data_IF_611725137080
#
_entry.id   IF_611725137080
#
_cell.length_a   1.000
_cell.length_b   1.000
_cell.length_c   1.000
_cell.angle_alpha   90.00
_cell.angle_beta   90.00
_cell.angle_gamma   90.00
#
_symmetry.space_group_name_H-M   'P 1'
#
loop_
_entity.id
_entity.type
_entity.pdbx_description
1 polymer ?
#
# COMPACT_ATOMS: atom_id res chain seq x y z
N UNK A 1 -6.90 -24.00 -3.72
CA UNK A 1 -5.73 -24.92 -3.42
C UNK A 1 -6.09 -24.58 -1.52
N UNK A 2 -6.23 -25.58 -1.03
CA UNK A 2 -6.01 -25.68 0.49
C UNK A 2 -4.42 -25.04 1.07
N UNK A 3 -4.24 -23.85 1.51
CA UNK A 3 -2.96 -23.16 2.14
C UNK A 3 -2.69 -24.57 3.09
N UNK A 4 -1.49 -24.23 3.16
CA UNK A 4 -0.48 -25.18 4.18
C UNK A 4 -0.47 -24.58 5.40
N UNK A 5 -0.42 -24.89 6.45
CA UNK A 5 0.08 -24.07 7.70
C UNK A 5 0.94 -23.13 7.83
N UNK A 6 1.92 -23.75 7.16
CA UNK A 6 3.06 -22.35 7.07
C UNK A 6 2.23 -21.26 6.11
N UNK A 7 1.55 -21.26 5.04
CA UNK A 7 1.19 -20.44 4.08
C UNK A 7 0.63 -19.45 5.11
N UNK A 8 -0.39 -19.93 5.47
CA UNK A 8 -1.57 -18.98 6.35
C UNK A 8 -0.64 -18.50 7.83
N UNK A 9 0.38 -19.10 8.25
CA UNK A 9 1.08 -18.27 9.11
C UNK A 9 2.09 -17.18 8.63
N UNK A 10 2.45 -17.16 7.37
CA UNK A 10 3.11 -16.23 6.60
C UNK A 10 2.10 -15.00 6.09
N UNK A 11 0.93 -15.32 5.71
CA UNK A 11 -0.15 -14.20 5.76
C UNK A 11 -0.85 -13.64 6.46
N UNK A 12 -0.51 -14.22 8.11
CA UNK A 12 -0.85 -13.18 8.76
C UNK A 12 -0.21 -12.51 9.38
N UNK A 13 1.27 -12.32 9.25
CA UNK A 13 2.49 -11.64 9.39
C UNK A 13 1.66 -10.02 8.66
N UNK A 14 1.21 -10.09 8.05
CA UNK A 14 0.69 -8.56 6.69
C UNK A 14 -0.08 -8.28 8.08
N UNK A 15 -1.16 -8.52 9.09
CA UNK A 15 -1.83 -7.95 9.91
C UNK A 15 -1.55 -7.54 10.56
N UNK A 16 -0.15 -8.46 11.72
CA UNK A 16 0.67 -7.73 12.39
C UNK A 16 1.36 -6.74 12.13
N UNK A 17 1.95 -6.61 10.72
CA UNK A 17 2.47 -5.65 10.32
C UNK A 17 2.09 -4.42 10.10
N UNK A 18 0.12 -4.47 9.84
CA UNK A 18 -0.49 -2.87 10.11
C UNK A 18 -0.85 -3.04 11.44
N UNK A 19 -0.97 -3.95 12.01
CA UNK A 19 -1.28 -3.48 13.65
C UNK A 19 -0.22 -2.47 14.43
N UNK A 20 0.66 -2.91 13.64
CA UNK A 20 2.14 -2.04 14.32
C UNK A 20 2.10 -0.48 13.12
N UNK A 21 1.82 -0.53 12.39
CA UNK A 21 1.33 0.50 11.20
C UNK A 21 0.72 1.65 12.00
N UNK A 22 -1.00 0.72 11.90
CA UNK A 22 -1.80 1.62 12.42
C UNK A 22 -1.79 2.38 13.82
N UNK A 23 -1.30 1.84 15.01
CA UNK A 23 -0.88 2.21 15.99
C UNK A 23 0.06 3.14 15.84
N UNK A 24 1.14 3.60 15.59
CA UNK A 24 2.24 4.25 15.11
C UNK A 24 1.99 5.37 14.68
N UNK A 25 0.72 5.62 13.56
CA UNK A 25 0.45 6.43 12.58
C UNK A 25 -0.80 6.51 13.89
N UNK A 26 -1.63 6.21 14.68
CA UNK A 26 -2.46 6.68 15.55
C UNK A 26 -1.91 7.46 16.77
N UNK A 27 -0.49 7.32 17.09
CA UNK A 27 0.06 8.44 18.34
C UNK A 27 1.27 9.58 16.99
N UNK A 28 0.74 9.84 15.80
CA UNK A 28 0.92 10.92 15.26
C UNK A 28 2.93 10.57 14.94
N UNK A 29 3.18 9.49 15.09
CA UNK A 29 4.53 8.97 14.60
C UNK A 29 4.73 9.40 12.58
N UNK A 30 3.45 9.59 12.55
CA UNK A 30 3.84 9.41 10.84
C UNK A 30 2.37 9.76 10.37
N UNK A 31 1.76 10.46 9.84
CA UNK A 31 0.72 10.77 8.55
C UNK A 31 0.43 9.18 7.80
N UNK A 32 -0.94 8.62 7.93
CA UNK A 32 -1.52 7.65 7.30
C UNK A 32 -3.01 7.28 7.97
N UNK A 33 -3.90 7.89 6.87
CA UNK A 33 -5.25 7.91 7.49
C UNK A 33 -5.98 7.06 6.78
N UNK A 34 -5.19 5.60 5.84
CA UNK A 34 -5.67 4.79 5.64
C UNK A 34 -5.90 3.44 5.94
N UNK A 35 -4.40 3.26 6.84
CA UNK A 35 -4.10 1.97 7.68
C UNK A 35 -5.41 1.48 8.70
N UNK A 36 -6.05 3.06 8.75
CA UNK A 36 -7.25 2.60 9.68
C UNK A 36 -8.33 1.70 9.15
N UNK A 37 -8.78 1.51 7.83
CA UNK A 37 -9.49 1.40 6.66
C UNK A 37 -9.18 -0.45 6.69
N UNK A 38 -7.99 -0.69 6.94
CA UNK A 38 -7.64 -1.97 6.52
C UNK A 38 -7.60 -2.82 7.93
N UNK A 39 -7.35 -2.15 9.19
CA UNK A 39 -7.33 -2.87 10.54
C UNK A 39 -8.63 -3.18 11.06
N UNK A 40 -8.84 -4.79 11.44
CA UNK A 40 -10.06 -5.31 12.34
C UNK A 40 -10.01 -4.98 13.61
N UNK A 41 -8.67 -5.39 14.62
CA UNK A 41 -8.46 -5.44 15.73
C UNK A 41 -7.54 -4.20 16.33
N UNK A 42 -7.54 -3.55 17.33
CA UNK A 42 -6.43 -2.72 17.48
C UNK A 42 -5.77 -2.74 18.71
N UNK A 43 -4.08 -2.80 18.35
CA UNK A 43 -3.70 -3.34 19.73
C UNK A 43 -2.33 -2.47 19.78
N UNK A 44 -2.32 -2.28 21.58
CA UNK A 44 -1.38 -1.05 21.69
C UNK A 44 0.25 -1.90 21.59
N UNK A 45 0.86 -1.04 21.00
CA UNK A 45 2.63 -1.85 20.78
C UNK A 45 3.25 -0.78 22.07
N UNK A 46 4.23 -1.14 22.40
CA UNK A 46 5.56 -0.79 22.92
C UNK A 46 6.47 0.22 22.07
N UNK A 47 6.21 1.10 23.28
CA UNK A 47 7.37 2.51 22.02
C UNK A 47 8.22 2.01 21.50
N UNK A 48 9.18 1.06 21.76
CA UNK A 48 10.33 0.82 21.08
C UNK A 48 9.75 -0.26 19.65
N UNK A 49 8.91 -0.55 19.69
CA UNK A 49 7.92 -0.76 18.19
C UNK A 49 7.55 0.19 17.59
N UNK A 50 6.93 0.72 18.22
CA UNK A 50 6.51 2.51 17.28
C UNK A 50 7.85 3.24 16.80
N UNK A 51 8.99 3.16 17.55
CA UNK A 51 10.09 3.61 16.77
C UNK A 51 10.52 3.28 15.41
N UNK A 52 10.58 2.23 15.66
CA UNK A 52 11.26 1.27 14.23
C UNK A 52 10.09 0.93 13.18
N UNK A 53 9.05 1.09 13.57
CA UNK A 53 7.73 1.18 12.93
C UNK A 53 8.11 2.60 11.99
N UNK A 54 8.07 4.21 12.67
CA UNK A 54 8.95 4.77 12.29
C UNK A 54 9.68 4.82 10.97
N UNK A 55 10.90 4.44 11.46
CA UNK A 55 12.00 4.12 11.18
C UNK A 55 11.96 3.80 9.76
N UNK A 56 11.07 2.13 9.56
CA UNK A 56 10.93 1.62 8.70
C UNK A 56 10.10 2.23 7.27
N UNK A 57 8.94 2.84 7.57
CA UNK A 57 8.27 3.91 7.20
C UNK A 57 8.86 5.12 6.39
N UNK A 58 9.51 5.56 7.49
CA UNK A 58 10.11 6.86 6.56
C UNK A 58 11.29 6.25 5.83
N UNK A 59 11.75 5.62 6.11
CA UNK A 59 13.10 4.70 5.25
C UNK A 59 12.48 4.45 3.66
N UNK A 60 11.07 3.64 4.01
CA UNK A 60 10.62 3.35 2.60
C UNK A 60 9.96 4.59 1.55
N UNK A 61 9.55 5.39 2.29
CA UNK A 61 8.71 6.62 1.52
C UNK A 61 9.98 7.86 1.11
N UNK A 62 10.98 7.38 2.36
CA UNK A 62 11.90 8.55 1.33
C UNK A 62 13.04 7.67 0.51
N UNK A 63 13.16 6.74 -0.26
CA UNK A 63 13.70 5.36 -1.28
C UNK A 63 12.65 6.28 -2.19
N UNK A 64 11.45 5.77 -1.83
CA UNK A 64 10.47 6.06 -2.82
C UNK A 64 10.48 7.47 -3.63
N UNK A 65 10.74 8.38 -2.56
CA UNK A 65 10.61 9.64 -3.47
C UNK A 65 12.11 9.99 -3.99
N UNK A 66 13.28 9.73 -3.29
CA UNK A 66 14.10 9.58 -4.36
C UNK A 66 14.35 8.51 -5.42
N UNK A 67 13.64 7.47 -5.52
CA UNK A 67 13.52 7.14 -6.80
C UNK A 67 12.85 7.79 -7.72
N UNK A 68 11.50 8.63 -7.56
CA UNK A 68 10.36 9.00 -8.38
C UNK A 68 11.46 10.62 -9.10
N UNK A 69 12.22 10.95 -7.51
CA UNK A 69 13.01 12.35 -8.38
C UNK A 69 13.97 11.59 -9.71
N UNK A 70 14.44 10.97 -8.93
CA UNK A 70 16.08 10.17 -10.04
C UNK A 70 15.28 9.78 -11.64
N UNK A 71 14.11 9.42 -11.42
CA UNK A 71 13.42 9.43 -12.89
C UNK A 71 12.58 9.89 -13.05
N UNK A 72 12.25 11.02 -12.95
CA UNK A 72 11.11 12.41 -13.18
C UNK A 72 11.45 12.65 -14.95
N UNK A 73 12.33 12.42 -15.39
CA UNK A 73 12.46 12.45 -17.00
C UNK A 73 11.62 11.60 -17.65
N UNK A 74 11.85 10.33 -17.35
CA UNK A 74 11.25 9.04 -17.53
C UNK A 74 9.64 9.26 -18.24
N UNK A 75 9.33 8.79 -19.12
CA UNK A 75 8.00 8.85 -19.80
C UNK A 75 6.90 7.77 -18.69
N UNK A 76 7.50 7.03 -17.98
CA UNK A 76 6.75 5.99 -17.21
C UNK A 76 7.51 5.57 -15.98
N UNK A 77 7.23 5.47 -14.76
CA UNK A 77 7.92 4.65 -13.66
C UNK A 77 7.22 3.77 -12.83
N UNK A 78 7.43 2.66 -12.48
CA UNK A 78 7.17 1.76 -11.60
C UNK A 78 7.78 1.36 -10.69
N UNK A 79 6.83 0.93 -9.82
CA UNK A 79 6.97 0.75 -8.30
C UNK A 79 6.43 -0.54 -8.32
N UNK A 80 7.21 -1.39 -7.68
CA UNK A 80 6.68 -2.95 -7.34
C UNK A 80 6.99 -3.59 -5.85
N UNK A 81 6.21 -3.87 -5.21
CA UNK A 81 5.67 -4.20 -3.94
C UNK A 81 5.20 -5.54 -3.50
N UNK A 82 6.41 -6.04 -3.68
CA UNK A 82 6.08 -7.92 -3.33
C UNK A 82 5.88 -8.13 -1.83
N UNK A 83 5.01 -8.62 -1.39
CA UNK A 83 4.40 -8.95 -0.31
C UNK A 83 4.06 -7.80 0.28
N UNK A 84 3.06 -7.22 -0.64
CA UNK A 84 2.68 -5.96 -0.34
C UNK A 84 1.70 -6.10 1.11
N UNK A 85 0.72 -6.67 1.30
CA UNK A 85 0.10 -6.86 2.49
C UNK A 85 -0.88 -5.38 2.41
N UNK A 86 -1.43 -5.38 3.48
CA UNK A 86 -2.52 -3.99 3.92
C UNK A 86 -1.39 -2.94 3.38
N UNK A 87 -0.02 -2.45 2.96
CA UNK A 87 0.74 -1.46 2.93
C UNK A 87 -0.60 -0.35 1.76
N UNK A 88 -0.11 1.33 2.32
CA UNK A 88 -0.70 2.29 1.85
C UNK A 88 0.02 3.32 1.33
N UNK A 89 0.97 2.63 0.72
CA UNK A 89 1.96 3.86 0.25
C UNK A 89 1.48 4.89 -0.80
N UNK A 90 0.50 3.87 -1.81
CA UNK A 90 0.30 4.03 -3.12
C UNK A 90 -0.56 5.09 -2.99
N UNK A 91 -1.68 5.28 -1.99
CA UNK A 91 -2.64 6.11 -1.47
C UNK A 91 -2.15 7.47 -0.99
N UNK A 92 -0.49 7.05 0.18
CA UNK A 92 0.25 8.20 0.58
C UNK A 92 0.44 8.87 -0.49
N UNK A 93 1.15 8.50 -1.80
CA UNK A 93 2.06 9.04 -3.19
C UNK A 93 0.42 10.10 -3.60
N UNK A 94 -0.43 9.30 -3.63
CA UNK A 94 -1.65 10.08 -4.33
C UNK A 94 -1.86 11.68 -3.40
N UNK A 95 -2.15 11.25 -1.83
CA UNK A 95 -2.41 12.09 -0.97
C UNK A 95 -1.33 13.38 -1.25
N UNK A 96 -0.10 13.60 -1.16
CA UNK A 96 1.31 13.61 -1.40
C UNK A 96 0.97 14.68 -2.28
N UNK A 97 1.17 13.71 -3.92
CA UNK A 97 0.67 14.51 -5.12
C UNK A 97 -0.51 15.93 -5.18
N UNK A 98 -1.34 15.79 -4.30
CA UNK A 98 -2.18 17.19 -3.92
C UNK A 98 -2.09 17.69 -3.31
N UNK A 99 -0.84 18.12 -2.67
CA UNK A 99 0.03 19.07 -1.80
C UNK A 99 0.74 20.27 -2.47
N UNK A 100 0.77 20.99 -2.11
CA UNK A 100 1.67 22.37 -2.94
C UNK A 100 3.22 21.51 -2.68
N UNK A 101 3.86 21.03 -1.32
CA UNK A 101 5.16 20.49 -1.29
C UNK A 101 5.51 18.74 -1.27
N UNK A 102 4.47 18.58 -2.72
CA UNK A 102 4.05 17.36 -3.23
C UNK A 102 4.82 16.57 -3.94
N UNK A 103 4.75 15.78 -4.76
CA UNK A 103 5.61 14.61 -5.59
C UNK A 103 6.95 15.70 -5.72
N UNK A 104 8.15 15.12 -6.32
CA UNK A 104 9.38 15.88 -6.93
C UNK A 104 8.87 16.71 -8.25
N UNK A 105 9.29 17.69 -8.49
CA UNK A 105 9.19 18.92 -8.81
C UNK A 105 9.89 18.47 -10.64
N UNK A 106 8.35 18.58 -11.36
CA UNK A 106 8.52 17.92 -12.54
C UNK A 106 7.81 16.57 -12.49
N UNK A 107 7.51 16.14 -11.41
CA UNK A 107 7.01 14.48 -11.49
C UNK A 107 5.79 14.58 -11.52
N UNK A 108 5.16 13.85 -12.41
CA UNK A 108 3.57 14.08 -12.61
C UNK A 108 2.95 12.62 -12.01
N UNK A 109 1.60 12.57 -11.23
CA UNK A 109 1.39 10.89 -11.13
C UNK A 109 0.88 10.05 -12.27
N UNK A 110 0.50 10.90 -13.42
CA UNK A 110 0.30 9.93 -14.15
C UNK A 110 1.36 8.96 -14.86
N UNK A 111 2.58 9.07 -14.46
CA UNK A 111 3.88 8.63 -15.19
C UNK A 111 3.92 7.85 -14.31
N UNK A 112 3.34 7.29 -12.88
CA UNK A 112 3.65 6.22 -11.83
C UNK A 112 2.37 5.32 -12.32
N UNK A 113 2.98 4.07 -12.40
CA UNK A 113 2.06 2.71 -11.89
C UNK A 113 2.71 1.97 -10.70
N UNK A 114 2.14 1.97 -9.30
CA UNK A 114 2.26 1.52 -8.24
C UNK A 114 1.80 -0.11 -8.45
N UNK A 115 2.68 -1.32 -8.13
CA UNK A 115 1.86 -2.39 -9.01
C UNK A 115 1.95 -2.96 -7.38
N UNK A 116 1.46 -3.87 -6.65
CA UNK A 116 1.29 -4.35 -5.49
C UNK A 116 1.44 -6.10 -5.61
N UNK A 117 1.69 -7.15 -5.08
CA UNK A 117 1.70 -8.78 -5.22
C UNK A 117 1.80 -8.97 -3.76
N UNK A 118 0.78 -9.71 -3.95
CA UNK A 118 0.65 -10.48 -2.77
C UNK A 118 0.00 -11.96 -2.49
N UNK A 119 -0.64 -12.98 -1.87
CA UNK A 119 -1.37 -13.78 -1.77
C UNK A 119 -2.94 -13.52 -2.04
N UNK A 120 -3.91 -14.62 -2.69
CA UNK A 120 -5.15 -14.32 -3.33
C UNK A 120 -5.87 -14.09 -1.86
N UNK A 121 -5.77 -14.54 -0.96
CA UNK A 121 -6.77 -14.30 0.27
C UNK A 121 -6.37 -12.61 0.78
N UNK A 122 -5.19 -12.24 0.63
CA UNK A 122 -4.69 -10.64 1.00
C UNK A 122 -4.93 -9.52 0.27
N UNK A 123 -4.82 -10.29 -1.06
CA UNK A 123 -5.45 -9.58 -2.45
C UNK A 123 -6.95 -9.32 -2.60
N UNK A 124 -7.65 -10.39 -2.47
CA UNK A 124 -9.28 -10.60 -2.46
C UNK A 124 -9.91 -9.06 -0.96
N UNK A 125 -9.40 -9.64 0.35
CA UNK A 125 -9.93 -9.11 1.58
C UNK A 125 -9.28 -7.35 1.09
N UNK A 126 -8.30 -6.90 0.44
CA UNK A 126 -7.95 -5.86 0.40
C UNK A 126 -8.78 -4.63 -0.62
N UNK A 127 -9.11 -5.58 -1.54
CA UNK A 127 -10.21 -5.41 -2.64
C UNK A 127 -11.44 -5.18 -1.96
N UNK A 128 -11.75 -5.97 -0.93
CA UNK A 128 -12.77 -5.87 -0.67
C UNK A 128 -13.20 -4.61 0.50
N UNK A 129 -11.93 -3.90 0.79
CA UNK A 129 -11.82 -2.74 1.89
C UNK A 129 -11.88 -1.84 0.91
N UNK A 130 -11.13 -1.61 -0.29
CA UNK A 130 -11.17 -1.02 -1.70
C UNK A 130 -12.50 -0.40 -1.96
N UNK A 131 -12.99 -1.73 -2.05
CA UNK A 131 -14.53 -1.42 -3.11
C UNK A 131 -15.49 -0.73 -1.69
N UNK A 132 -15.08 -1.57 -0.49
CA UNK A 132 -16.39 -0.88 1.03
C UNK A 132 -15.97 0.54 1.00
N UNK A 133 -15.13 1.46 0.45
CA UNK A 133 -14.58 2.91 0.71
C UNK A 133 -14.42 3.47 -0.67
N UNK A 134 -15.20 3.92 -1.48
CA UNK A 134 -15.62 4.41 -2.06
C UNK A 134 -15.13 5.96 -2.36
N UNK A 135 -15.36 7.12 -1.36
CA UNK A 135 -14.88 8.41 -0.69
C UNK A 135 -13.54 8.18 -0.59
N UNK A 136 -12.72 7.26 -0.34
CA UNK A 136 -11.81 7.82 0.56
C UNK A 136 -10.38 6.33 -0.44
N UNK A 137 -10.45 5.61 -1.10
CA UNK A 137 -9.61 4.15 -1.53
C UNK A 137 -9.84 4.60 -3.17
N UNK A 138 -11.11 4.25 -3.31
CA UNK A 138 -11.65 4.09 -4.62
C UNK A 138 -11.32 5.14 -5.53
N UNK A 139 -11.59 6.35 -4.78
CA UNK A 139 -11.27 7.58 -5.49
C UNK A 139 -10.11 8.00 -5.89
N UNK A 140 -9.04 7.48 -5.49
CA UNK A 140 -7.38 7.53 -6.17
C UNK A 140 -6.56 6.20 -6.93
N UNK A 141 -8.21 5.49 -7.37
CA UNK A 141 -7.67 4.93 -8.00
C UNK A 141 -8.90 4.76 -9.64
N UNK A 142 -8.26 5.44 -10.37
CA UNK A 142 -9.12 5.48 -11.50
C UNK A 142 -9.56 4.12 -12.63
N UNK A 143 -10.45 3.48 -11.79
CA UNK A 143 -11.27 1.81 -12.24
C UNK A 143 -11.60 2.59 -13.97
N UNK A 144 -10.08 2.24 -14.56
CA UNK A 144 -10.87 2.04 -16.16
C UNK A 144 -12.01 1.33 -16.41
N UNK A 145 -11.97 -0.08 -15.52
CA UNK A 145 -12.88 -0.79 -15.44
C UNK A 145 -13.54 -1.39 -14.18
N UNK A 146 -14.76 -1.69 -13.93
CA UNK A 146 -15.30 -2.22 -12.76
C UNK A 146 -13.98 -3.67 -12.48
N UNK A 147 -13.56 -4.16 -11.35
CA UNK A 147 -12.52 -5.17 -11.42
C UNK A 147 -13.44 -6.26 -11.54
N UNK A 148 -12.73 -6.81 -12.75
CA UNK A 148 -12.76 -7.98 -13.38
C UNK A 148 -13.24 -9.22 -12.82
N UNK A 149 -12.42 -9.30 -12.08
CA UNK A 149 -12.28 -10.26 -10.65
C UNK A 149 -11.71 -9.89 -9.30
N UNK A 150 -12.11 -10.97 -8.38
CA UNK A 150 -11.95 -10.25 -7.15
C UNK A 150 -10.31 -10.90 -6.48
N UNK A 151 -9.75 -11.50 -7.35
CA UNK A 151 -8.65 -11.49 -7.30
C UNK A 151 -7.44 -10.81 -8.14
N UNK A 152 -7.56 -9.64 -8.58
CA UNK A 152 -7.26 -8.32 -9.37
C UNK A 152 -7.57 -6.70 -9.16
N UNK A 153 -6.94 -5.80 -9.34
CA UNK A 153 -7.40 -4.37 -9.74
C UNK A 153 -6.36 -4.55 -11.07
N UNK A 154 -6.61 -3.75 -11.84
CA UNK A 154 -6.05 -3.45 -13.15
C UNK A 154 -6.60 -2.08 -13.20
N UNK A 155 -5.82 -1.07 -12.96
CA UNK A 155 -6.06 0.35 -13.48
C UNK A 155 -4.52 0.95 -13.81
N UNK A 156 -4.61 2.40 -14.86
CA UNK A 156 -3.47 2.93 -15.59
C UNK A 156 -2.22 3.23 -14.24
N UNK A 157 -2.60 3.55 -12.83
CA UNK A 157 -1.66 3.97 -12.23
C UNK A 157 -1.71 2.75 -11.06
N UNK A 158 -2.84 2.37 -10.35
CA UNK A 158 -2.66 1.20 -9.70
C UNK A 158 -3.03 -0.23 -10.08
N UNK A 159 -2.12 -1.31 -9.52
CA UNK A 159 -2.68 -2.75 -9.85
C UNK A 159 -2.30 -3.23 -8.94
N UNK A 160 -2.88 -4.31 -8.45
CA UNK A 160 -2.95 -5.30 -7.53
C UNK A 160 -3.32 -6.97 -8.01
N UNK A 161 -2.35 -7.83 -7.76
CA UNK A 161 -2.07 -8.81 -8.57
C UNK A 161 -1.96 -9.94 -7.28
N UNK A 162 -3.08 -10.95 -7.47
CA UNK A 162 -3.03 -11.75 -6.54
C UNK A 162 -1.74 -13.48 -6.95
N UNK A 163 -0.76 -13.91 -6.99
CA UNK A 163 0.42 -14.72 -7.13
C UNK A 163 1.05 -14.92 -5.99
N UNK A 164 1.92 -16.21 -5.69
CA UNK A 164 2.42 -16.80 -5.06
C UNK A 164 4.18 -15.85 -5.59
N UNK A 165 4.77 -15.07 -4.84
CA UNK A 165 5.90 -14.75 -5.61
C UNK A 165 7.36 -15.88 -5.59
N UNK A 166 7.29 -17.22 -4.90
CA UNK A 166 7.68 -18.39 -5.15
C UNK A 166 7.71 -18.98 -6.03
N UNK A 167 6.70 -18.58 -6.73
CA UNK A 167 6.39 -19.31 -8.14
C UNK A 167 6.82 -18.92 -9.51
#
# INVERSE_FOLDING_TARGET
>A
MKLSAHEQGVMATALDALSTKYYAAQLGYFKDDQAQLFIQRKRKMYPIINRGTWSRVQSYRQIVLKFLNAFKDAPRVNVVSLGAGYDSTFFWLNELSEQESGLPADFTKDKLCYVEVDYDQVVERKIQVINGNEGRLKQHINFDMAPESAFEVNSKNYKLLAQDVCQ
#
